data_IF_516669614311
#
_entry.id   IF_516669614311
#
_cell.length_a   1.000
_cell.length_b   1.000
_cell.length_c   1.000
_cell.angle_alpha   90.00
_cell.angle_beta   90.00
_cell.angle_gamma   90.00
#
_symmetry.space_group_name_H-M   'P 1'
#
loop_
_entity.id
_entity.type
_entity.pdbx_description
1 polymer ?
#
# COMPACT_ATOMS: atom_id res chain seq x y z
N UNK A 1 5.81 26.43 -3.94
CA UNK A 1 4.93 25.80 -2.66
C UNK A 1 5.12 24.58 -3.44
N UNK A 2 4.66 23.99 -4.29
CA UNK A 2 4.23 22.16 -5.24
C UNK A 2 5.41 21.44 -4.81
N UNK A 3 6.83 22.24 -5.08
CA UNK A 3 7.63 21.05 -4.41
C UNK A 3 7.91 20.66 -3.29
N UNK A 4 7.61 21.12 -1.94
CA UNK A 4 7.44 20.97 -0.61
C UNK A 4 6.56 20.22 -0.21
N UNK A 5 4.89 20.33 -0.67
CA UNK A 5 4.26 19.14 -0.65
C UNK A 5 4.73 18.07 -1.61
N UNK A 6 5.08 17.89 -2.64
CA UNK A 6 5.62 16.85 -3.42
C UNK A 6 6.68 16.39 -2.41
N UNK A 7 7.86 16.75 -2.44
CA UNK A 7 8.77 15.96 -1.17
C UNK A 7 7.73 15.62 0.04
N UNK A 8 6.70 16.28 0.55
CA UNK A 8 6.47 15.35 1.70
C UNK A 8 5.64 13.92 1.39
N UNK A 9 4.98 14.19 0.46
CA UNK A 9 4.13 12.87 0.13
C UNK A 9 4.97 11.83 -0.37
N UNK A 10 6.38 12.40 -1.15
CA UNK A 10 7.08 11.22 -0.96
C UNK A 10 7.89 10.85 0.05
N UNK A 11 8.10 11.59 1.13
CA UNK A 11 8.34 11.15 2.47
C UNK A 11 7.29 9.97 3.34
N UNK A 12 6.45 10.48 3.16
CA UNK A 12 5.45 9.78 3.71
C UNK A 12 4.81 8.09 2.87
N UNK A 13 5.14 8.10 1.81
CA UNK A 13 4.62 7.36 0.97
C UNK A 13 6.17 6.12 1.08
N UNK A 14 7.18 6.92 1.01
CA UNK A 14 8.72 6.08 1.39
C UNK A 14 8.43 5.57 2.64
N UNK A 15 8.03 6.21 4.10
CA UNK A 15 7.90 5.79 5.38
C UNK A 15 7.30 4.93 5.81
N UNK A 16 5.96 5.09 5.31
CA UNK A 16 4.97 3.76 4.97
C UNK A 16 5.84 2.60 4.27
N UNK A 17 5.92 2.35 2.71
CA UNK A 17 6.91 1.58 2.59
C UNK A 17 7.92 0.77 3.00
N UNK A 18 8.79 1.76 4.06
CA UNK A 18 10.07 1.19 4.68
C UNK A 18 9.56 0.34 6.21
N UNK A 19 8.27 1.27 6.65
CA UNK A 19 7.76 0.30 8.03
C UNK A 19 6.92 -0.77 6.86
N UNK A 20 6.16 -1.21 6.18
CA UNK A 20 5.64 -2.25 5.84
C UNK A 20 6.81 -3.26 4.84
N UNK A 21 7.91 -3.09 4.85
CA UNK A 21 9.40 -3.38 4.45
C UNK A 21 9.79 -4.30 5.61
N UNK A 22 10.05 -3.61 6.87
CA UNK A 22 10.70 -3.83 7.67
C UNK A 22 9.41 -5.02 8.54
N UNK A 23 8.47 -5.08 8.84
CA UNK A 23 7.26 -5.71 8.74
C UNK A 23 7.56 -6.81 8.40
N UNK A 24 7.27 -6.88 6.98
CA UNK A 24 7.93 -8.16 6.13
C UNK A 24 8.86 -8.69 6.55
N UNK A 25 10.44 -8.23 6.67
CA UNK A 25 11.32 -8.73 7.27
C UNK A 25 11.35 -9.87 8.36
N UNK A 26 10.56 -9.13 9.50
CA UNK A 26 10.35 -9.66 10.57
C UNK A 26 9.50 -10.68 10.25
N UNK A 27 8.37 -10.77 9.54
CA UNK A 27 7.39 -12.22 9.30
C UNK A 27 8.30 -13.18 8.24
N UNK A 28 9.15 -13.11 7.77
CA UNK A 28 9.73 -13.89 7.26
C UNK A 28 10.95 -14.43 8.43
N UNK A 29 11.57 -13.67 9.06
CA UNK A 29 12.64 -14.44 10.41
C UNK A 29 11.48 -15.04 10.83
N UNK A 30 10.40 -14.80 11.23
CA UNK A 30 9.32 -15.46 12.47
C UNK A 30 9.33 -16.79 11.50
N UNK A 31 8.60 -16.69 10.46
CA UNK A 31 8.03 -17.60 9.20
C UNK A 31 9.18 -19.01 9.35
N UNK A 32 10.50 -18.32 9.14
CA UNK A 32 11.92 -19.56 8.75
C UNK A 32 11.87 -19.83 10.43
N UNK A 33 11.84 -19.39 11.54
CA UNK A 33 12.09 -19.67 12.80
C UNK A 33 10.84 -20.94 13.09
N UNK A 34 9.26 -20.53 12.64
CA UNK A 34 8.36 -21.94 12.82
C UNK A 34 8.28 -22.79 12.20
N UNK A 35 8.83 -22.63 10.93
CA UNK A 35 9.09 -23.81 10.14
C UNK A 35 10.40 -24.58 10.16
N UNK A 36 10.81 -23.96 10.76
CA UNK A 36 12.04 -25.04 11.51
C UNK A 36 12.22 -25.76 12.61
N UNK A 37 11.41 -25.09 13.31
CA UNK A 37 10.98 -25.31 14.70
C UNK A 37 9.91 -26.67 14.90
N UNK A 38 8.85 -26.22 13.71
CA UNK A 38 7.98 -27.73 12.91
C UNK A 38 9.36 -28.72 12.78
N UNK A 39 9.75 -28.55 11.62
CA UNK A 39 11.02 -29.53 11.34
C UNK A 39 11.67 -30.18 12.31
N UNK A 40 11.69 -29.52 13.55
CA UNK A 40 13.21 -30.13 14.48
C UNK A 40 11.94 -30.42 16.22
N UNK A 41 10.70 -30.95 15.67
CA UNK A 41 9.83 -31.79 17.11
C UNK A 41 10.57 -32.28 17.38
N UNK A 42 11.25 -33.64 16.57
CA UNK A 42 11.75 -34.76 17.41
C UNK A 42 13.11 -34.29 18.07
N UNK A 43 13.31 -33.07 17.78
CA UNK A 43 15.12 -32.12 18.50
C UNK A 43 14.26 -32.11 19.76
N UNK A 44 13.15 -31.61 20.00
CA UNK A 44 12.27 -30.66 21.06
C UNK A 44 12.27 -29.04 20.78
N UNK A 45 12.27 -28.85 19.97
CA UNK A 45 11.74 -27.25 18.80
C UNK A 45 10.20 -27.41 18.89
N UNK A 46 9.86 -26.14 19.37
CA UNK A 46 8.61 -25.99 18.86
C UNK A 46 8.13 -24.81 18.25
N UNK A 47 6.91 -25.32 17.26
CA UNK A 47 6.93 -23.76 16.30
C UNK A 47 5.86 -23.02 17.36
N UNK A 48 6.45 -21.58 16.43
CA UNK A 48 5.95 -20.39 17.18
C UNK A 48 4.33 -20.45 17.23
N UNK A 49 3.37 -20.37 18.26
CA UNK A 49 2.09 -20.38 18.21
C UNK A 49 1.63 -19.39 17.55
N UNK A 50 0.67 -19.31 16.77
CA UNK A 50 -0.30 -18.66 16.10
C UNK A 50 0.35 -17.73 15.08
N UNK A 51 1.56 -18.33 14.64
CA UNK A 51 2.76 -17.35 13.73
C UNK A 51 1.82 -17.08 12.15
N UNK A 52 1.04 -17.85 11.68
CA UNK A 52 -0.73 -17.47 10.54
C UNK A 52 -1.03 -16.85 10.75
N UNK A 53 -1.63 -16.04 11.97
CA UNK A 53 -2.33 -14.66 13.02
C UNK A 53 -1.77 -13.93 12.46
N UNK A 54 -0.46 -13.71 12.60
CA UNK A 54 0.89 -12.56 12.71
C UNK A 54 1.38 -12.55 11.00
N UNK A 55 1.37 -13.26 10.49
CA UNK A 55 1.33 -13.02 9.12
C UNK A 55 0.21 -12.76 8.30
N UNK A 56 -0.87 -13.55 8.67
CA UNK A 56 -2.07 -12.85 7.97
C UNK A 56 -2.32 -11.31 8.03
N UNK A 57 -2.26 -10.96 9.46
CA UNK A 57 -2.42 -9.13 10.34
C UNK A 57 -0.96 -8.58 9.61
N UNK A 58 -0.01 -9.34 9.42
CA UNK A 58 0.99 -8.01 8.91
C UNK A 58 1.14 -8.11 7.51
N UNK A 59 0.91 -9.13 6.85
CA UNK A 59 0.93 -8.87 5.45
C UNK A 59 -0.47 -8.35 4.57
N UNK A 60 -1.45 -7.89 5.70
CA UNK A 60 -2.37 -7.14 5.42
C UNK A 60 -1.67 -5.72 5.71
N UNK A 61 -1.49 -4.94 6.96
CA UNK A 61 -0.57 -4.09 6.84
C UNK A 61 0.69 -3.71 5.83
N UNK A 62 1.34 -4.89 5.65
CA UNK A 62 2.74 -4.65 4.56
C UNK A 62 1.91 -4.07 2.77
N UNK A 63 0.96 -4.77 2.56
CA UNK A 63 0.42 -4.39 1.56
C UNK A 63 -0.10 -2.96 1.25
N UNK A 64 -0.64 -2.30 2.52
CA UNK A 64 -1.54 -1.19 2.16
C UNK A 64 -0.16 -0.25 2.12
N UNK A 65 0.99 -0.63 3.07
CA UNK A 65 1.92 0.33 3.37
C UNK A 65 2.83 0.44 2.22
N UNK A 66 2.63 -0.41 1.35
CA UNK A 66 3.16 -0.64 0.01
C UNK A 66 2.71 0.55 -1.37
N UNK A 67 1.42 -0.01 -1.36
CA UNK A 67 0.17 0.85 -2.16
C UNK A 67 0.90 2.02 -2.69
N UNK A 68 0.67 3.02 -1.50
CA UNK A 68 0.97 4.43 -1.71
C UNK A 68 2.21 5.02 -2.77
N UNK A 69 3.60 3.72 -2.00
CA UNK A 69 4.79 4.30 -2.52
C UNK A 69 4.19 3.48 -4.40
N UNK A 70 3.74 2.73 -4.57
CA UNK A 70 3.74 2.04 -5.90
C UNK A 70 3.12 2.80 -6.90
N UNK A 71 2.16 3.88 -6.29
CA UNK A 71 1.05 4.09 -7.10
C UNK A 71 2.50 5.88 -7.27
N UNK A 72 2.94 6.29 -6.41
CA UNK A 72 3.73 7.33 -6.93
C UNK A 72 4.62 7.21 -8.04
N UNK A 73 5.56 5.71 -7.89
CA UNK A 73 6.37 5.13 -9.06
C UNK A 73 5.92 4.95 -9.79
N UNK A 74 4.48 5.08 -10.52
CA UNK A 74 3.72 4.76 -11.80
C UNK A 74 3.89 3.46 -11.99
N UNK A 75 3.78 2.47 -10.96
CA UNK A 75 4.28 1.04 -11.09
C UNK A 75 3.04 0.15 -11.89
N UNK A 76 2.28 0.82 -11.93
CA UNK A 76 0.71 0.46 -13.05
C UNK A 76 1.23 0.41 -14.04
N UNK A 77 1.67 -0.97 -14.93
CA UNK A 77 2.13 -1.42 -16.22
C UNK A 77 0.88 -0.22 -16.71
N UNK A 78 0.62 0.76 -17.14
CA UNK A 78 0.34 1.18 -18.29
C UNK A 78 0.66 1.11 -19.33
N UNK A 79 -0.66 0.82 -20.45
CA UNK A 79 -0.21 0.06 -21.39
C UNK A 79 0.40 0.66 -22.79
N UNK A 80 1.82 0.87 -21.87
CA UNK A 80 2.73 1.83 -22.80
C UNK A 80 2.76 1.12 -24.14
N UNK A 81 2.96 -0.30 -24.25
CA UNK A 81 2.70 -0.91 -25.86
C UNK A 81 0.92 -0.49 -26.61
N UNK A 82 0.21 0.37 -26.09
CA UNK A 82 -0.84 0.95 -26.69
C UNK A 82 -0.74 2.41 -26.61
N UNK A 83 -0.09 2.91 -25.99
CA UNK A 83 -0.06 4.48 -25.61
C UNK A 83 1.33 5.00 -26.54
N UNK A 84 2.07 4.31 -27.09
CA UNK A 84 2.65 4.59 -27.97
C UNK A 84 2.50 4.75 -29.43
N UNK A 85 1.28 4.41 -29.44
CA UNK A 85 0.21 4.73 -30.90
C UNK A 85 -0.73 6.04 -30.70
N UNK A 86 -1.00 6.45 -29.89
CA UNK A 86 -1.55 7.65 -29.51
C UNK A 86 -0.98 9.07 -29.24
N UNK A 87 -2.35 9.99 -29.52
CA UNK A 87 -1.75 11.18 -29.57
C UNK A 87 -0.81 11.83 -28.20
N UNK A 88 -0.41 12.38 -27.96
CA UNK A 88 0.23 12.99 -26.49
C UNK A 88 -1.36 13.63 -26.04
N UNK A 89 -2.13 14.45 -26.18
CA UNK A 89 -3.09 14.64 -25.71
C UNK A 89 -4.11 13.48 -25.14
N UNK A 90 -4.19 12.00 -25.88
CA UNK A 90 -5.21 11.11 -25.56
C UNK A 90 -4.42 10.36 -24.56
N UNK A 91 -3.21 10.49 -24.25
CA UNK A 91 -1.76 9.60 -23.40
C UNK A 91 -2.18 10.71 -22.07
N UNK A 92 -2.44 11.59 -22.18
CA UNK A 92 -2.50 12.80 -20.77
C UNK A 92 -4.19 12.48 -20.84
N UNK A 93 -4.93 12.28 -21.25
CA UNK A 93 -6.59 12.08 -20.77
C UNK A 93 -6.76 10.64 -20.07
N UNK A 94 -5.79 10.17 -20.86
CA UNK A 94 -5.95 8.58 -20.47
C UNK A 94 -5.33 7.84 -19.18
N UNK A 95 -4.20 9.09 -18.67
CA UNK A 95 -3.77 9.00 -17.31
C UNK A 95 -4.57 9.96 -16.15
N UNK A 96 -5.25 10.90 -16.43
CA UNK A 96 -5.99 11.76 -16.12
C UNK A 96 -7.49 10.77 -15.31
N UNK A 97 -7.60 9.55 -16.20
CA UNK A 97 -9.11 9.06 -16.33
C UNK A 97 -8.73 7.84 -15.23
N UNK A 98 -7.15 7.16 -15.33
CA UNK A 98 -6.78 6.05 -14.77
C UNK A 98 -6.52 7.05 -13.07
N UNK A 99 -5.70 8.01 -12.79
CA UNK A 99 -5.51 8.62 -11.80
C UNK A 99 -6.98 8.63 -10.77
N UNK A 100 -8.27 9.63 -11.62
CA UNK A 100 -9.12 9.59 -11.31
C UNK A 100 -10.45 8.36 -10.59
N UNK A 101 -9.85 7.00 -11.64
CA UNK A 101 -10.27 5.96 -10.99
C UNK A 101 -9.47 5.51 -9.72
N UNK A 102 -8.27 5.50 -9.99
CA UNK A 102 -7.45 4.99 -8.50
C UNK A 102 -7.96 5.70 -7.26
N UNK A 103 -8.32 6.93 -7.34
CA UNK A 103 -7.97 7.52 -6.45
C UNK A 103 -10.03 7.32 -5.86
N UNK A 104 -10.78 7.31 -6.66
CA UNK A 104 -12.33 6.43 -6.81
C UNK A 104 -12.22 4.92 -5.66
N UNK A 105 -11.35 4.28 -6.13
CA UNK A 105 -11.03 2.68 -5.88
C UNK A 105 -10.42 2.64 -4.19
N UNK A 106 -8.84 3.76 -4.22
CA UNK A 106 -8.68 4.23 -2.72
C UNK A 106 -9.76 4.57 -1.96
N UNK A 107 -10.42 5.52 -2.29
CA UNK A 107 -11.85 6.31 -1.02
C UNK A 107 -12.67 4.99 -1.07
N UNK A 108 -13.37 4.28 -2.19
CA UNK A 108 -13.96 3.06 -1.84
C UNK A 108 -13.70 2.10 -0.61
N UNK A 109 -12.15 1.84 -0.97
CA UNK A 109 -11.39 0.62 -0.16
C UNK A 109 -11.50 1.24 1.35
N UNK A 110 -11.08 2.47 1.65
CA UNK A 110 -10.34 3.03 2.94
C UNK A 110 -12.23 3.27 3.57
N UNK A 111 -13.01 3.61 2.62
CA UNK A 111 -14.40 3.57 3.39
C UNK A 111 -15.09 2.44 4.31
N UNK A 112 -14.82 1.63 3.08
CA UNK A 112 -15.44 -0.41 3.72
C UNK A 112 -14.26 -0.76 4.34
N UNK A 113 -13.22 -0.24 4.57
CA UNK A 113 -11.80 -1.08 5.41
C UNK A 113 -12.53 0.03 7.32
N UNK A 114 -12.67 1.17 7.15
CA UNK A 114 -13.16 1.89 7.88
C UNK A 114 -13.87 1.05 8.67
N UNK A 115 -15.50 1.06 8.26
CA UNK A 115 -16.73 0.21 8.93
C UNK A 115 -16.02 -1.30 9.00
N UNK A 116 -15.38 -2.04 8.48
CA UNK A 116 -15.11 -3.15 9.08
C UNK A 116 -14.19 -2.59 10.21
N UNK A 117 -13.58 -1.94 10.05
CA UNK A 117 -12.73 -1.60 11.44
C UNK A 117 -13.47 -1.29 12.72
N UNK A 118 -14.41 -0.22 12.45
CA UNK A 118 -15.80 0.21 13.48
C UNK A 118 -15.90 -1.11 14.14
N UNK A 119 -16.59 -2.01 13.10
CA UNK A 119 -17.85 -3.16 13.29
C UNK A 119 -16.24 -4.38 14.30
N UNK A 120 -15.25 -4.58 13.78
CA UNK A 120 -14.37 -5.28 14.60
C UNK A 120 -13.84 -4.97 16.06
N UNK A 121 -14.12 -3.46 16.39
CA UNK A 121 -13.96 -2.99 17.20
C UNK A 121 -15.34 -3.17 18.29
N UNK A 122 -16.33 -3.06 17.75
CA UNK A 122 -17.58 -2.72 18.50
C UNK A 122 -17.59 -4.81 18.77
N UNK A 123 -16.82 -5.31 18.05
CA UNK A 123 -17.92 -6.98 18.85
C UNK A 123 -16.48 -7.82 19.41
N UNK A 124 -15.36 -6.68 19.73
CA UNK A 124 -14.14 -7.48 20.58
C UNK A 124 -14.23 -8.62 19.83
N UNK A 125 -14.02 -8.90 18.68
CA UNK A 125 -13.53 -9.69 18.35
C UNK A 125 -11.96 -10.41 18.54
N UNK A 126 -11.48 -11.41 18.95
CA UNK A 126 -10.04 -12.04 18.71
C UNK A 126 -9.84 -13.00 18.09
N UNK A 127 -8.42 -12.86 18.12
CA UNK A 127 -7.96 -14.36 16.53
C UNK A 127 -7.78 -15.61 17.65
N UNK A 128 -8.12 -16.99 17.01
CA UNK A 128 -8.19 -18.22 17.60
C UNK A 128 -6.90 -18.45 18.76
N UNK A 129 -6.09 -18.70 18.18
CA UNK A 129 -4.70 -18.91 18.79
C UNK A 129 -4.10 -18.02 19.60
N UNK A 130 -3.70 -16.49 18.75
CA UNK A 130 -3.14 -15.65 20.14
C UNK A 130 -4.08 -15.11 20.67
N UNK A 131 -5.57 -14.86 20.49
CA UNK A 131 -6.56 -14.45 21.50
C UNK A 131 -5.95 -12.38 21.15
N UNK A 132 -5.40 -12.57 20.62
CA UNK A 132 -5.15 -10.74 20.24
C UNK A 132 -6.76 -10.08 19.50
N UNK A 133 -6.98 -8.69 20.01
CA UNK A 133 -8.08 -8.31 19.36
C UNK A 133 -7.64 -7.76 17.64
N UNK A 134 -8.88 -8.59 16.63
CA UNK A 134 -8.44 -8.18 15.74
C UNK A 134 -8.39 -6.81 15.40
N UNK A 135 -9.14 -5.52 15.85
CA UNK A 135 -8.98 -4.43 15.55
C UNK A 135 -7.44 -3.60 15.06
N UNK A 136 -6.81 -4.14 15.90
CA UNK A 136 -5.27 -3.75 16.24
C UNK A 136 -5.20 -4.13 14.65
N UNK A 137 -4.96 -5.09 14.04
CA UNK A 137 -4.71 -5.59 12.79
C UNK A 137 -5.18 -4.37 11.47
N UNK A 138 -6.72 -4.48 11.52
CA UNK A 138 -7.56 -3.60 10.83
C UNK A 138 -6.89 -1.78 11.27
N UNK A 139 -6.62 -1.30 12.23
CA UNK A 139 -6.36 -0.40 12.16
C UNK A 139 -5.07 0.13 11.42
N UNK A 140 -4.30 -0.69 12.05
CA UNK A 140 -3.03 -0.62 11.39
C UNK A 140 -2.94 -0.33 9.74
N UNK A 141 -4.38 -1.68 9.35
CA UNK A 141 -4.39 -1.72 7.41
C UNK A 141 -5.32 -0.11 6.94
N UNK A 142 -5.78 0.25 8.22
CA UNK A 142 -6.65 1.60 7.66
C UNK A 142 -5.86 2.58 7.58
N UNK A 143 -4.69 2.97 8.09
CA UNK A 143 -3.75 4.08 8.32
C UNK A 143 -3.06 3.59 6.71
N UNK A 144 -2.70 2.69 6.55
CA UNK A 144 -1.81 2.60 5.08
C UNK A 144 -2.75 3.01 3.88
N UNK A 145 -4.24 2.44 4.01
CA UNK A 145 -5.59 2.84 3.23
C UNK A 145 -5.52 4.68 3.24
N UNK A 146 -5.81 5.09 4.28
CA UNK A 146 -6.04 6.30 4.35
C UNK A 146 -4.22 7.37 3.86
N UNK A 147 -3.11 6.94 3.96
CA UNK A 147 -2.11 7.54 3.14
C UNK A 147 -2.33 7.28 1.80
N UNK A 148 -2.76 6.12 1.47
CA UNK A 148 -2.97 5.95 -0.19
C UNK A 148 -4.14 6.45 -0.99
N UNK A 149 -4.92 7.01 -0.18
CA UNK A 149 -6.33 7.97 -0.38
C UNK A 149 -5.15 9.19 -0.83
N UNK A 150 -4.50 10.30 0.32
CA UNK A 150 -4.11 11.32 -0.10
C UNK A 150 -2.99 11.10 -1.13
N UNK A 151 -2.03 9.93 -1.24
CA UNK A 151 -1.62 9.74 -2.18
C UNK A 151 -1.77 9.87 -3.70
N UNK A 152 -3.13 8.71 -3.86
CA UNK A 152 -3.91 9.00 -5.31
C UNK A 152 -4.72 10.38 -5.25
N UNK A 153 -4.79 11.13 -4.43
CA UNK A 153 -5.19 12.75 -4.57
C UNK A 153 -4.66 13.16 -4.67
N UNK A 154 -3.38 13.40 -4.31
CA UNK A 154 -2.23 14.24 -5.18
C UNK A 154 -1.75 13.87 -6.95
N UNK A 155 -1.90 12.57 -6.81
CA UNK A 155 -1.55 12.28 -8.09
C UNK A 155 -2.91 12.31 -8.84
N UNK A 156 -3.88 12.58 -9.07
CA UNK A 156 -4.70 13.07 -9.81
C UNK A 156 -4.75 14.81 -9.86
N UNK A 157 -4.60 15.31 -8.41
CA UNK A 157 -4.54 16.47 -8.24
C UNK A 157 -3.15 17.18 -9.66
N UNK A 158 -2.35 16.30 -9.72
CA UNK A 158 -1.16 16.43 -10.78
C UNK A 158 -1.23 16.60 -12.10
N UNK A 159 -2.34 15.67 -12.33
CA UNK A 159 -2.44 15.19 -13.46
C UNK A 159 -3.17 16.04 -14.23
N UNK A 160 -4.28 16.41 -13.69
CA UNK A 160 -4.89 17.79 -14.05
C UNK A 160 -4.52 18.86 -14.64
N UNK A 161 -3.59 19.28 -13.66
CA UNK A 161 -2.30 20.00 -14.25
C UNK A 161 -1.28 20.00 -15.26
N UNK A 162 -0.99 19.17 -15.27
CA UNK A 162 -0.32 18.62 -16.50
C UNK A 162 -1.49 18.44 -18.21
N UNK A 163 -2.72 18.16 -17.98
CA UNK A 163 -3.72 18.07 -18.76
C UNK A 163 -3.93 19.86 -19.00
N UNK A 164 -3.75 20.60 -18.11
CA UNK A 164 -4.08 21.96 -18.59
C UNK A 164 -2.99 22.96 -18.76
N UNK A 165 -1.57 22.44 -18.08
CA UNK A 165 -0.35 23.30 -19.04
C UNK A 165 0.08 22.45 -20.20
N UNK A 166 -0.31 21.47 -20.90
CA UNK A 166 0.06 20.94 -22.19
C UNK A 166 1.84 20.48 -22.16
N UNK A 167 2.50 20.64 -20.86
CA UNK A 167 3.55 20.12 -20.73
C UNK A 167 3.71 18.71 -20.43
N UNK A 168 4.82 17.77 -20.75
CA UNK A 168 5.10 16.31 -20.33
C UNK A 168 6.47 17.42 -20.06
N UNK A 169 6.13 17.48 -17.88
CA UNK A 169 7.07 17.06 -17.52
C UNK A 169 7.52 15.83 -17.05
N UNK A 170 8.67 15.10 -17.87
CA UNK A 170 9.17 14.11 -17.91
C UNK A 170 9.88 14.30 -16.33
N UNK A 171 9.31 13.11 -15.60
CA UNK A 171 9.84 12.70 -14.15
C UNK A 171 10.19 11.16 -14.82
N UNK A 172 11.46 11.16 -15.13
CA UNK A 172 12.72 10.24 -15.53
C UNK A 172 14.21 10.85 -15.83
N UNK A 173 14.23 11.26 -14.35
CA UNK A 173 15.59 11.86 -14.10
C UNK A 173 16.04 10.24 -13.38
N UNK A 174 16.43 9.53 -14.72
CA UNK A 174 17.48 8.86 -14.67
C UNK A 174 18.77 9.12 -14.85
N UNK A 175 19.44 9.39 -13.79
CA UNK A 175 21.14 10.50 -13.64
C UNK A 175 21.23 9.98 -12.19
N UNK A 176 21.28 8.32 -11.59
CA UNK A 176 22.89 8.34 -11.04
C UNK A 176 22.21 6.84 -10.32
#
# INVERSE_FOLDING_TARGET
MSERIERWIQALARLTALAGGLVLTALIIVTVISVTGRALVFAGLAPVPGDFELVEAGTAFAVFAFLPWCHLRRGNAVVEILTMHFSDNLNRLIEMVANFLMLLFAALICWRHWLGTIDKYNYSETTFILQFPIWWAYAAGLFGAVVFVIVAAWCFWRSIREYRTGSSVVIGGELS
#
